data_IF_257522866025
#
_entry.id   IF_257522866025
#
_cell.length_a   1.000
_cell.length_b   1.000
_cell.length_c   1.000
_cell.angle_alpha   90.00
_cell.angle_beta   90.00
_cell.angle_gamma   90.00
#
_symmetry.space_group_name_H-M   'P 1'
#
loop_
_entity.id
_entity.type
_entity.pdbx_description
1 polymer ?
#
# COMPACT_ATOMS: atom_id res chain seq x y z
N UNK A 1 15.09 1.59 4.57
CA UNK A 1 14.83 0.11 4.72
C UNK A 1 14.20 -0.45 3.16
N UNK A 2 14.64 -1.90 2.47
CA UNK A 2 14.29 -2.42 1.46
C UNK A 2 12.81 -2.52 1.27
N UNK A 3 11.63 -3.41 2.15
CA UNK A 3 10.28 -3.11 2.09
C UNK A 3 9.21 -1.57 1.25
N UNK A 4 10.19 -0.57 2.53
CA UNK A 4 10.12 0.75 1.84
C UNK A 4 9.88 1.19 0.54
N UNK A 5 11.04 0.49 0.06
CA UNK A 5 11.68 1.17 -1.61
C UNK A 5 10.78 -0.11 -2.35
N UNK A 6 10.12 -1.05 -2.20
CA UNK A 6 9.55 -1.96 -2.57
C UNK A 6 7.92 -1.64 -2.47
N UNK A 7 7.40 -1.23 -1.88
CA UNK A 7 6.26 -0.42 -1.85
C UNK A 7 6.10 0.50 -2.75
N UNK A 8 6.73 1.55 -2.17
CA UNK A 8 7.01 2.36 -3.44
C UNK A 8 7.22 2.20 -4.69
N UNK A 9 7.72 1.23 -5.11
CA UNK A 9 8.20 1.08 -6.42
C UNK A 9 6.76 0.14 -7.06
N UNK A 10 5.99 -0.29 -6.51
CA UNK A 10 3.98 -0.77 -6.45
C UNK A 10 3.73 0.32 -6.98
N UNK A 11 3.72 1.48 -5.96
CA UNK A 11 2.82 2.39 -6.10
C UNK A 11 3.41 3.57 -7.18
N UNK A 12 2.45 3.69 -8.58
CA UNK A 12 2.74 4.64 -9.76
C UNK A 12 1.67 5.77 -9.33
N UNK A 13 1.34 5.72 -10.68
CA UNK A 13 0.19 6.67 -11.02
C UNK A 13 -1.05 5.97 -10.65
N UNK A 14 -1.27 4.71 -10.53
CA UNK A 14 -2.47 3.79 -10.40
C UNK A 14 -3.33 3.71 -8.71
N UNK A 15 -4.16 3.13 -8.17
CA UNK A 15 -4.52 2.93 -7.20
C UNK A 15 -4.42 1.28 -7.29
N UNK A 16 -3.41 1.31 -6.20
CA UNK A 16 -3.17 -0.41 -6.01
C UNK A 16 -3.93 -1.09 -4.07
N UNK A 17 -4.13 -1.88 -4.58
CA UNK A 17 -4.95 -2.89 -3.59
C UNK A 17 -3.23 -3.28 -2.51
N UNK A 18 -3.87 -3.44 -0.92
CA UNK A 18 -2.96 -4.02 -0.11
C UNK A 18 -1.95 -5.42 -0.98
N UNK A 19 -2.88 -6.36 -1.12
CA UNK A 19 -2.91 -7.69 -1.57
C UNK A 19 -1.75 -7.95 -2.63
N UNK A 20 -2.04 -6.68 -3.50
CA UNK A 20 -1.00 -6.48 -5.05
C UNK A 20 0.21 -5.89 -4.16
N UNK A 21 0.38 -5.24 -3.23
CA UNK A 21 1.34 -4.61 -2.89
C UNK A 21 2.25 -5.64 -2.44
N UNK A 22 1.33 -6.37 -1.43
CA UNK A 22 1.73 -7.46 -0.85
C UNK A 22 2.62 -8.99 -1.13
N UNK A 23 1.98 -9.47 -2.29
CA UNK A 23 2.21 -10.46 -3.26
C UNK A 23 3.71 -9.64 -4.02
N UNK A 24 3.39 -9.03 -4.34
CA UNK A 24 4.99 -8.27 -5.47
C UNK A 24 5.97 -8.34 -4.42
N UNK A 25 5.86 -7.52 -3.19
CA UNK A 25 7.20 -7.44 -2.09
C UNK A 25 7.45 -8.55 -1.53
N UNK A 26 6.78 -9.85 -0.95
CA UNK A 26 7.12 -10.77 -0.77
C UNK A 26 7.87 -11.72 -1.99
N UNK A 27 7.61 -11.45 -3.16
CA UNK A 27 8.43 -12.23 -4.40
C UNK A 27 9.63 -11.53 -4.14
N UNK A 28 9.33 -10.15 -4.29
CA UNK A 28 10.97 -9.76 -4.32
C UNK A 28 11.68 -9.68 -3.11
N UNK A 29 11.32 -10.11 -2.02
CA UNK A 29 11.82 -10.89 -0.95
C UNK A 29 12.57 -11.93 -0.77
N UNK A 30 11.81 -12.96 -1.51
CA UNK A 30 12.49 -13.86 -2.08
C UNK A 30 13.41 -13.90 -2.67
N UNK A 31 13.61 -13.54 -3.97
CA UNK A 31 14.12 -13.51 -4.89
C UNK A 31 15.79 -12.70 -4.63
N UNK A 32 15.62 -12.01 -3.19
CA UNK A 32 16.63 -11.33 -2.58
C UNK A 32 17.07 -12.14 -1.60
N UNK A 33 16.52 -13.40 -1.25
CA UNK A 33 16.99 -14.23 0.08
C UNK A 33 16.59 -13.47 1.41
N UNK A 34 15.30 -12.61 1.08
CA UNK A 34 15.32 -11.79 2.55
C UNK A 34 14.03 -11.99 3.59
N UNK A 35 14.20 -12.91 4.64
CA UNK A 35 12.91 -13.13 5.33
C UNK A 35 11.84 -11.59 5.37
N UNK A 36 10.47 -12.00 5.32
CA UNK A 36 10.23 -10.50 5.52
C UNK A 36 8.22 -11.20 5.60
N UNK A 37 7.26 -10.77 6.66
CA UNK A 37 6.65 -11.11 6.98
C UNK A 37 5.44 -10.00 6.22
N UNK A 38 4.21 -10.90 6.52
CA UNK A 38 2.94 -9.75 6.32
C UNK A 38 2.98 -8.61 6.96
N UNK A 39 3.19 -9.06 8.48
CA UNK A 39 2.86 -8.29 9.50
C UNK A 39 4.22 -6.84 9.17
N UNK A 40 5.54 -7.11 8.97
CA UNK A 40 6.08 -6.07 8.39
C UNK A 40 5.70 -5.07 7.56
N UNK A 41 5.15 -5.44 6.38
CA UNK A 41 4.91 -5.05 4.72
C UNK A 41 3.75 -3.98 5.08
N UNK A 42 2.82 -4.53 6.12
CA UNK A 42 1.16 -4.10 7.06
C UNK A 42 2.12 -2.67 7.93
N UNK A 43 2.98 -3.09 8.65
CA UNK A 43 3.60 -2.24 9.70
C UNK A 43 4.42 -1.18 8.91
N UNK A 44 4.59 -1.11 7.69
CA UNK A 44 5.69 -0.52 6.85
C UNK A 44 4.38 0.57 5.75
N UNK A 45 3.76 -0.31 5.54
CA UNK A 45 2.74 0.68 4.65
C UNK A 45 2.11 1.60 5.93
N UNK A 46 1.65 1.24 6.80
CA UNK A 46 1.05 1.95 8.02
C UNK A 46 1.91 3.58 8.19
N UNK A 47 3.15 3.01 8.33
CA UNK A 47 3.59 4.12 8.42
C UNK A 47 3.98 5.44 7.09
N UNK A 48 3.81 4.82 6.12
CA UNK A 48 3.49 5.19 5.01
C UNK A 48 2.26 6.35 4.38
N UNK A 49 1.55 5.69 5.34
CA UNK A 49 0.04 6.63 5.30
C UNK A 49 0.24 7.53 6.24
N UNK A 50 0.64 7.31 7.58
CA UNK A 50 0.57 8.19 8.76
C UNK A 50 1.35 9.77 8.19
N UNK A 51 3.26 9.57 7.54
CA UNK A 51 3.66 10.27 7.30
C UNK A 51 3.50 11.15 6.44
N UNK A 52 2.24 11.12 5.49
CA UNK A 52 2.18 11.51 4.02
C UNK A 52 2.33 11.06 2.94
N UNK A 53 2.79 10.15 2.83
CA UNK A 53 3.89 9.23 1.84
C UNK A 53 2.72 8.22 0.77
N UNK A 54 2.00 7.87 1.21
CA UNK A 54 0.77 7.63 0.73
C UNK A 54 -0.48 7.84 1.28
N UNK A 55 -1.21 8.05 0.46
CA UNK A 55 -2.40 7.77 0.24
C UNK A 55 -3.63 6.84 0.38
N UNK A 56 -4.64 6.91 1.24
CA UNK A 56 -5.43 5.80 1.00
C UNK A 56 -6.88 5.97 0.19
N UNK A 57 -7.78 4.91 -0.24
CA UNK A 57 -8.64 5.15 -0.83
C UNK A 57 -9.70 3.69 -1.19
N UNK A 58 -10.91 4.35 -0.90
CA UNK A 58 -12.11 2.96 -0.66
C UNK A 58 -12.97 3.45 -2.54
N UNK A 59 -12.72 2.53 -2.72
CA UNK A 59 -13.87 2.05 -4.11
C UNK A 59 -15.76 2.25 -4.12
N UNK A 60 -16.09 3.21 -4.07
CA UNK A 60 -17.22 3.44 -3.94
C UNK A 60 -18.01 2.78 -5.01
N UNK A 61 -18.55 1.77 -5.03
CA UNK A 61 -18.66 0.56 -5.76
C UNK A 61 -20.46 1.25 -6.53
N UNK A 62 -21.42 2.33 -5.62
CA UNK A 62 -22.31 2.64 -6.10
C UNK A 62 -22.40 3.98 -7.32
N UNK A 63 -21.05 4.59 -7.32
CA UNK A 63 -20.62 5.65 -7.87
C UNK A 63 -19.47 5.82 -8.62
N UNK A 64 -19.01 4.11 -8.89
CA UNK A 64 -18.00 3.95 -9.05
C UNK A 64 -16.33 4.84 -9.72
N UNK A 65 -16.08 5.06 -8.53
CA UNK A 65 -15.07 6.16 -8.21
C UNK A 65 -14.24 5.41 -7.33
N UNK A 66 -12.89 5.91 -6.66
CA UNK A 66 -12.46 5.80 -5.94
C UNK A 66 -12.21 7.43 -4.88
N UNK A 67 -12.84 7.30 -4.30
CA UNK A 67 -12.66 8.26 -2.56
C UNK A 67 -11.47 8.29 -1.63
N UNK A 68 -10.76 9.57 -1.85
CA UNK A 68 -9.70 9.76 -0.80
C UNK A 68 -10.64 8.89 0.93
N UNK A 69 -9.83 8.42 1.64
CA UNK A 69 -10.29 8.40 2.77
C UNK A 69 -9.46 7.70 3.89
N UNK A 70 -9.72 8.14 5.01
CA UNK A 70 -9.12 7.83 6.44
C UNK A 70 -9.01 6.31 6.45
N UNK A 71 -7.62 5.80 6.50
CA UNK A 71 -7.16 4.83 6.81
C UNK A 71 -7.26 3.89 8.28
N UNK A 72 -8.67 2.91 8.35
CA UNK A 72 -8.85 2.33 9.11
C UNK A 72 -7.73 1.30 9.21
N UNK A 73 -6.86 1.12 10.09
CA UNK A 73 -6.08 0.07 10.42
C UNK A 73 -6.75 -1.61 10.30
N UNK A 74 -8.36 -1.49 10.95
CA UNK A 74 -9.30 -2.33 10.89
C UNK A 74 -9.39 -3.40 9.64
N UNK A 75 -9.20 -2.76 8.26
CA UNK A 75 -9.53 -2.95 7.45
C UNK A 75 -9.03 -2.86 5.82
N UNK A 76 -7.23 -2.71 5.80
CA UNK A 76 -6.22 -2.51 5.23
C UNK A 76 -7.23 -3.30 3.79
N UNK A 77 -7.82 -4.45 3.79
CA UNK A 77 -8.09 -5.15 2.96
C UNK A 77 -8.92 -4.27 1.70
N UNK A 78 -10.26 -3.60 1.93
CA UNK A 78 -10.66 -3.40 1.24
C UNK A 78 -10.13 -1.67 1.11
N UNK A 79 -9.15 -0.91 1.27
CA UNK A 79 -8.14 -0.04 0.74
C UNK A 79 -7.65 0.11 -0.08
N UNK A 80 -7.64 0.70 -1.39
CA UNK A 80 -6.41 1.17 -2.78
C UNK A 80 -5.46 2.13 -1.91
N UNK A 81 -4.32 2.22 -2.40
CA UNK A 81 -3.25 3.19 -2.09
C UNK A 81 -2.67 3.64 -3.38
N UNK A 82 -2.53 4.77 -3.13
CA UNK A 82 -1.59 5.66 -4.05
C UNK A 82 -0.51 6.50 -3.24
N UNK A 83 0.49 6.80 -4.35
CA UNK A 83 1.53 8.02 -3.75
C UNK A 83 0.73 9.46 -3.76
N UNK A 84 1.11 9.35 -2.42
CA UNK A 84 0.27 11.10 -2.35
C UNK A 84 0.71 12.30 -3.34
N UNK A 85 0.23 12.84 -4.01
CA UNK A 85 0.71 14.31 -4.87
C UNK A 85 1.63 15.11 -3.94
N UNK A 86 2.59 14.82 -4.35
CA UNK A 86 3.06 16.61 -4.04
C UNK A 86 2.70 17.23 -4.79
N UNK A 87 1.38 18.15 -4.19
CA UNK A 87 1.08 19.73 -4.82
C UNK A 87 2.50 20.63 -4.04
#
# INVERSE_FOLDING_TARGET
>A
MLVKKWILEQLGSEQITFEKISSTVLLQAQNHNVNISLQEIRTVTEHLIKNGTIDSYQYLAEEKYYAKTIYDKSNIYWYFFKLSSSE
#
